data_IF_174441963048
#
_entry.id   IF_174441963048
#
_cell.length_a   1.000
_cell.length_b   1.000
_cell.length_c   1.000
_cell.angle_alpha   90.00
_cell.angle_beta   90.00
_cell.angle_gamma   90.00
#
_symmetry.space_group_name_H-M   'P 1'
#
loop_
_entity.id
_entity.type
_entity.pdbx_description
1 polymer ?
#
# COMPACT_ATOMS: atom_id res chain seq x y z
N UNK A 1 20.78 60.05 26.82
CA UNK A 1 20.14 59.11 26.76
C UNK A 1 19.19 58.72 25.35
N UNK A 2 19.50 59.78 24.17
CA UNK A 2 18.59 59.50 23.36
C UNK A 2 19.28 58.47 22.07
N UNK A 3 20.25 58.61 21.71
CA UNK A 3 20.92 57.57 20.81
C UNK A 3 20.90 56.30 20.65
N UNK A 4 20.42 55.88 22.15
CA UNK A 4 20.35 53.97 21.35
C UNK A 4 19.40 53.44 20.93
N UNK A 5 18.14 53.81 21.73
CA UNK A 5 16.82 53.63 21.18
C UNK A 5 16.43 53.64 19.44
N UNK A 6 17.71 54.09 18.67
CA UNK A 6 17.12 54.30 16.76
C UNK A 6 18.29 53.16 16.62
N UNK A 7 19.35 52.85 16.77
CA UNK A 7 19.28 51.54 16.65
C UNK A 7 19.14 50.47 17.08
N UNK A 8 18.35 50.27 18.27
CA UNK A 8 17.57 48.92 18.69
C UNK A 8 16.28 48.99 17.70
N UNK A 9 15.86 49.73 17.62
CA UNK A 9 14.49 50.33 16.71
C UNK A 9 14.76 49.42 15.57
N UNK A 10 16.22 49.85 14.54
CA UNK A 10 16.67 49.66 13.18
C UNK A 10 17.07 48.06 13.30
N UNK A 11 17.61 47.52 14.49
CA UNK A 11 18.05 45.68 14.39
C UNK A 11 16.85 45.30 14.63
N UNK A 12 15.73 45.25 15.38
CA UNK A 12 14.37 45.23 15.32
C UNK A 12 13.55 44.51 14.25
N UNK A 13 13.53 45.65 13.47
CA UNK A 13 12.81 46.11 11.92
C UNK A 13 13.40 44.76 10.87
N UNK A 14 14.87 44.78 11.20
CA UNK A 14 15.55 43.83 10.12
C UNK A 14 15.32 42.22 11.13
N UNK A 15 15.19 42.52 12.37
CA UNK A 15 15.08 41.20 12.70
C UNK A 15 13.32 40.46 12.47
N UNK A 16 12.43 41.22 12.66
CA UNK A 16 11.12 41.38 12.03
C UNK A 16 10.69 40.99 10.74
N UNK A 17 11.50 41.79 9.72
CA UNK A 17 11.73 41.36 8.31
C UNK A 17 12.16 39.73 7.65
N UNK A 18 13.37 39.69 8.13
CA UNK A 18 13.63 37.91 8.40
C UNK A 18 12.50 37.45 8.86
N UNK A 19 11.90 37.60 10.14
CA UNK A 19 11.47 36.65 10.48
C UNK A 19 9.49 36.70 9.57
N UNK A 20 9.21 37.47 9.09
CA UNK A 20 8.31 37.56 7.95
C UNK A 20 9.02 36.94 6.45
N UNK A 21 9.89 36.76 6.07
CA UNK A 21 11.00 36.07 5.34
C UNK A 21 10.61 34.64 5.44
N UNK A 22 10.99 34.05 6.33
CA UNK A 22 11.33 32.78 6.56
C UNK A 22 9.72 32.11 7.10
N UNK A 23 9.06 32.68 7.41
CA UNK A 23 7.90 32.08 8.37
C UNK A 23 7.02 31.19 6.87
N UNK A 24 7.38 31.74 6.07
CA UNK A 24 6.17 30.92 4.74
C UNK A 24 6.81 29.77 4.52
N UNK A 25 8.53 29.51 4.23
CA UNK A 25 8.92 28.34 4.66
C UNK A 25 8.74 27.24 5.66
N UNK A 26 8.81 27.64 6.88
CA UNK A 26 7.87 27.00 7.42
C UNK A 26 6.53 26.39 7.63
N UNK A 27 5.74 26.69 6.95
CA UNK A 27 4.84 26.41 6.88
C UNK A 27 4.24 25.35 5.19
N UNK A 28 5.59 25.35 4.18
CA UNK A 28 5.32 24.69 3.31
C UNK A 28 5.31 23.22 3.59
N UNK A 29 4.52 22.55 3.95
CA UNK A 29 4.92 21.56 3.74
C UNK A 29 4.14 20.72 2.66
N UNK A 30 5.25 19.96 2.30
CA UNK A 30 5.31 19.05 0.86
C UNK A 30 4.62 18.08 0.51
N UNK A 31 3.49 17.65 0.75
CA UNK A 31 3.60 16.38 0.68
C UNK A 31 3.99 15.10 -0.50
N UNK A 32 5.02 14.72 0.30
CA UNK A 32 6.17 13.21 -0.41
C UNK A 32 5.21 12.34 -1.00
N UNK A 33 4.48 12.24 -2.25
CA UNK A 33 3.52 11.00 -2.89
C UNK A 33 4.72 9.88 -2.99
N UNK A 34 4.69 9.07 -2.57
CA UNK A 34 5.78 7.96 -2.94
C UNK A 34 4.20 6.94 -4.30
N UNK A 35 4.35 7.17 -5.76
CA UNK A 35 3.67 6.63 -6.62
C UNK A 35 4.49 5.03 -7.39
N UNK A 36 3.88 4.09 -6.36
CA UNK A 36 4.75 3.12 -6.89
C UNK A 36 3.39 1.69 -7.10
N UNK A 37 2.61 2.12 -6.43
CA UNK A 37 1.07 0.22 -6.53
C UNK A 37 0.02 0.87 -7.25
N UNK A 38 0.16 -0.55 -7.83
CA UNK A 38 -0.77 -0.30 -9.06
C UNK A 38 -1.78 -0.90 -8.45
N UNK A 39 -1.62 -1.86 -7.02
CA UNK A 39 -2.83 -2.41 -6.59
C UNK A 39 -2.56 -3.45 -5.24
N UNK A 40 -3.63 -4.35 -5.20
CA UNK A 40 -2.64 -5.47 -4.14
C UNK A 40 -4.10 -6.76 -3.86
N UNK A 41 -3.42 -8.06 -4.33
CA UNK A 41 -4.84 -9.10 -3.95
C UNK A 41 -4.41 -9.61 -2.75
N UNK A 42 -5.99 -9.93 -2.01
CA UNK A 42 -5.52 -10.96 -0.70
C UNK A 42 -6.56 -12.26 -0.91
N UNK A 43 -5.85 -13.28 -0.59
CA UNK A 43 -6.23 -14.78 -0.55
C UNK A 43 -6.03 -15.13 1.28
N UNK A 44 -6.57 -16.43 1.11
CA UNK A 44 -6.70 -16.51 2.30
C UNK A 44 -7.32 -18.12 2.66
N UNK A 45 -6.07 -19.07 3.43
CA UNK A 45 -6.75 -20.41 3.40
C UNK A 45 -6.73 -20.69 4.98
N UNK A 46 -8.06 -21.88 5.31
CA UNK A 46 -8.14 -22.45 6.21
C UNK A 46 -6.77 -23.27 6.39
N UNK A 47 -6.20 -23.23 7.66
CA UNK A 47 -4.82 -24.40 8.15
C UNK A 47 -5.25 -25.05 8.86
N UNK A 48 -6.38 -24.82 9.82
CA UNK A 48 -6.87 -25.02 11.14
C UNK A 48 -8.13 -24.68 11.53
N UNK A 49 -8.97 -25.40 12.50
CA UNK A 49 -10.48 -24.75 12.86
C UNK A 49 -9.81 -23.40 13.60
N UNK A 50 -10.70 -22.17 12.66
CA UNK A 50 -10.46 -21.09 13.60
C UNK A 50 -9.00 -20.27 12.97
N UNK A 51 -8.29 -20.57 12.36
CA UNK A 51 -6.82 -20.42 11.65
C UNK A 51 -6.72 -20.46 10.52
N UNK A 52 -6.29 -19.04 9.96
CA UNK A 52 -5.97 -18.99 8.36
C UNK A 52 -5.04 -18.28 8.44
N UNK A 53 -4.43 -18.68 6.95
CA UNK A 53 -2.99 -17.98 6.40
C UNK A 53 -3.72 -17.21 5.33
N UNK A 54 -3.47 -16.00 5.43
CA UNK A 54 -3.29 -14.97 4.49
C UNK A 54 -2.80 -14.71 3.88
N UNK A 55 -2.78 -14.64 2.43
CA UNK A 55 -1.53 -14.49 1.51
C UNK A 55 -1.78 -12.79 0.50
N UNK A 56 -1.10 -12.30 0.87
CA UNK A 56 -1.44 -10.33 0.30
C UNK A 56 -0.05 -10.36 -0.65
N UNK A 57 -0.96 -9.92 -2.01
CA UNK A 57 -0.03 -9.66 -2.95
C UNK A 57 -0.15 -8.55 -3.88
N UNK A 58 0.68 -7.67 -3.73
CA UNK A 58 1.49 -6.51 -3.96
C UNK A 58 1.73 -6.43 -5.49
N UNK A 59 1.57 -5.05 -5.96
CA UNK A 59 1.89 -5.30 -7.47
C UNK A 59 2.58 -3.70 -7.38
N UNK A 60 3.56 -3.68 -8.04
CA UNK A 60 4.48 -2.42 -8.04
C UNK A 60 5.19 -1.87 -9.30
N UNK A 61 5.21 -1.05 -9.74
CA UNK A 61 5.29 -0.39 -10.89
C UNK A 61 6.98 0.00 -10.86
N UNK A 62 7.79 -0.82 -11.63
CA UNK A 62 9.18 -0.84 -11.20
C UNK A 62 10.08 0.82 -11.59
N UNK A 63 9.32 1.55 -12.35
CA UNK A 63 9.51 3.10 -12.36
C UNK A 63 9.00 4.15 -11.00
N UNK A 64 8.15 3.24 -9.87
CA UNK A 64 8.09 3.28 -8.51
C UNK A 64 9.03 3.53 -7.68
N UNK A 65 8.91 4.21 -6.36
CA UNK A 65 9.68 3.84 -5.35
C UNK A 65 9.63 2.74 -4.80
N UNK A 66 10.93 2.42 -4.25
CA UNK A 66 10.54 1.38 -3.17
C UNK A 66 9.93 0.87 -2.47
N UNK A 67 8.97 -0.49 -2.52
CA UNK A 67 7.89 -1.35 -1.80
C UNK A 67 8.80 -1.55 0.26
N UNK A 68 7.97 -0.97 1.07
CA UNK A 68 8.36 -1.41 2.17
C UNK A 68 7.53 -2.11 2.63
N UNK A 69 6.95 -3.06 3.80
CA UNK A 69 6.45 -4.21 4.30
C UNK A 69 5.12 -3.11 4.53
N UNK A 70 3.90 -3.84 3.79
CA UNK A 70 2.91 -2.62 4.01
C UNK A 70 1.85 -2.75 5.73
N UNK A 71 1.75 -1.53 6.01
CA UNK A 71 0.35 -1.85 6.93
C UNK A 71 -0.78 -2.84 6.66
N UNK A 72 -0.66 -3.84 7.48
CA UNK A 72 -2.53 -4.34 7.53
C UNK A 72 -2.85 -4.53 8.61
N UNK A 73 -3.86 -4.70 8.73
CA UNK A 73 -4.70 -4.57 9.90
C UNK A 73 -6.02 -6.16 10.11
N UNK A 74 -6.17 -6.76 11.07
CA UNK A 74 -7.35 -7.57 11.42
C UNK A 74 -8.20 -7.06 11.93
N UNK A 75 -9.78 -6.99 11.92
CA UNK A 75 -10.33 -6.10 12.00
C UNK A 75 -11.97 -6.99 11.97
N UNK A 76 -12.91 -6.32 12.73
CA UNK A 76 -14.14 -6.77 12.73
C UNK A 76 -14.77 -6.19 11.66
N UNK A 77 -15.94 -6.82 11.14
CA UNK A 77 -16.30 -6.10 9.39
C UNK A 77 -16.87 -4.99 9.86
N UNK A 78 -17.92 -5.22 11.21
CA UNK A 78 -18.27 -3.39 11.84
C UNK A 78 -17.69 -2.22 11.69
N UNK A 79 -16.24 -2.91 12.28
CA UNK A 79 -14.97 -1.73 12.42
C UNK A 79 -15.35 -1.52 14.12
N UNK A 80 -15.90 -2.57 14.70
CA UNK A 80 -15.93 -2.18 16.11
C UNK A 80 -14.43 -2.53 16.95
N UNK A 81 -13.51 -3.74 16.79
CA UNK A 81 -12.27 -4.04 16.85
C UNK A 81 -11.51 -4.03 15.54
N UNK A 82 -10.41 -3.53 15.93
CA UNK A 82 -9.22 -3.40 14.71
C UNK A 82 -7.68 -3.83 15.52
N UNK A 83 -7.36 -4.33 15.15
CA UNK A 83 -5.83 -4.42 15.16
C UNK A 83 -4.32 -4.78 14.00
N UNK A 84 -3.49 -4.22 14.75
CA UNK A 84 -2.30 -3.98 13.45
C UNK A 84 -1.79 -5.14 13.49
N UNK A 85 -1.36 -5.71 12.24
CA UNK A 85 -0.36 -6.94 12.12
C UNK A 85 1.03 -6.74 11.43
N UNK A 86 1.89 -6.99 12.02
CA UNK A 86 2.82 -6.80 10.41
C UNK A 86 2.85 -8.23 9.64
N UNK A 87 2.45 -7.96 8.35
CA UNK A 87 2.97 -8.85 7.52
C UNK A 87 4.60 -9.95 7.18
N UNK A 88 4.30 -10.80 7.07
CA UNK A 88 6.21 -11.49 6.66
C UNK A 88 6.09 -11.15 5.49
N UNK A 89 7.36 -10.80 4.46
CA UNK A 89 7.89 -11.28 3.28
C UNK A 89 8.24 -12.03 3.12
N UNK A 90 7.66 -12.76 1.98
CA UNK A 90 8.07 -14.07 0.87
C UNK A 90 8.95 -13.80 0.13
N UNK A 91 8.43 -13.45 -1.14
CA UNK A 91 8.78 -13.07 -2.46
C UNK A 91 9.32 -11.56 -3.43
N UNK A 92 9.72 -11.34 -4.25
CA UNK A 92 9.52 -10.61 -5.03
C UNK A 92 9.70 -11.55 -6.28
N UNK A 93 8.64 -10.95 -7.14
CA UNK A 93 8.36 -11.91 -8.93
C UNK A 93 8.55 -10.44 -9.94
N UNK A 94 9.27 -10.63 -10.82
CA UNK A 94 8.45 -9.39 -11.63
C UNK A 94 7.76 -10.80 -12.77
N UNK A 95 6.61 -9.40 -13.28
CA UNK A 95 5.74 -10.50 -13.57
C UNK A 95 5.45 -9.40 -15.47
N UNK A 96 5.95 -8.87 -15.67
CA UNK A 96 5.97 -8.02 -17.05
C UNK A 96 5.64 -8.85 -17.79
N UNK A 97 5.06 -8.95 -18.91
CA UNK A 97 4.87 -9.67 -20.04
C UNK A 97 6.00 -9.58 -21.29
N UNK A 98 7.01 -9.83 -21.36
CA UNK A 98 7.93 -9.92 -21.86
C UNK A 98 8.07 -10.35 -23.51
N UNK A 99 8.78 -10.49 -24.48
CA UNK A 99 8.94 -11.55 -25.43
C UNK A 99 10.04 -12.27 -24.55
N UNK A 100 10.04 -13.75 -25.36
CA UNK A 100 11.04 -14.43 -24.67
C UNK A 100 12.64 -14.50 -24.82
N UNK A 101 13.03 -13.40 -25.68
CA UNK A 101 14.58 -12.41 -25.72
C UNK A 101 14.78 -11.53 -24.94
N UNK A 102 14.13 -10.85 -24.39
CA UNK A 102 13.95 -9.54 -23.68
C UNK A 102 13.84 -9.77 -22.33
N UNK A 103 15.03 -9.08 -21.72
CA UNK A 103 14.86 -8.88 -20.42
C UNK A 103 14.47 -8.31 -19.71
N UNK A 104 13.77 -8.47 -18.21
CA UNK A 104 12.98 -8.02 -17.23
C UNK A 104 13.55 -6.71 -17.26
N UNK A 105 12.76 -5.43 -16.72
CA UNK A 105 12.80 -4.22 -16.70
C UNK A 105 13.17 -3.99 -15.15
N UNK A 106 12.93 -4.77 -13.96
CA UNK A 106 13.04 -4.67 -12.76
C UNK A 106 14.21 -4.89 -12.25
N UNK A 107 15.13 -4.76 -12.55
CA UNK A 107 16.93 -4.93 -11.63
C UNK A 107 17.71 -3.97 -11.75
N UNK A 108 17.81 -3.48 -10.56
CA UNK A 108 17.37 -4.45 -9.13
C UNK A 108 16.18 -4.43 -9.07
N UNK A 109 15.57 -5.05 -8.60
CA UNK A 109 14.71 -5.47 -7.72
C UNK A 109 13.90 -4.68 -6.51
N UNK A 110 12.74 -4.30 -6.45
CA UNK A 110 12.49 -3.52 -5.62
C UNK A 110 13.42 -1.81 -5.38
N UNK A 111 13.59 -1.72 -6.54
CA UNK A 111 14.24 -0.30 -6.93
C UNK A 111 13.74 0.72 -7.62
N UNK A 112 13.92 1.73 -7.89
CA UNK A 112 13.40 2.45 -8.91
C UNK A 112 14.11 2.61 -10.30
N UNK A 113 13.72 2.37 -11.36
CA UNK A 113 13.95 2.34 -12.14
C UNK A 113 13.43 3.35 -13.01
N UNK A 114 14.10 4.10 -13.77
CA UNK A 114 13.66 5.14 -14.41
C UNK A 114 12.95 5.05 -16.00
N UNK A 115 11.82 4.83 -16.36
CA UNK A 115 11.60 4.74 -17.52
C UNK A 115 10.85 3.39 -17.82
N UNK A 116 11.33 2.58 -16.65
CA UNK A 116 10.75 0.97 -16.51
C UNK A 116 8.89 1.14 -16.72
N UNK A 117 8.22 -0.05 -17.54
CA UNK A 117 6.93 0.16 -17.42
C UNK A 117 6.75 -1.08 -16.76
N UNK A 118 7.74 -1.86 -16.28
CA UNK A 118 7.60 -3.11 -15.48
C UNK A 118 6.91 -3.36 -14.41
N UNK A 119 6.23 -4.72 -14.03
CA UNK A 119 5.77 -4.78 -12.55
C UNK A 119 6.23 -6.09 -11.88
N UNK A 120 6.46 -5.88 -10.84
CA UNK A 120 6.71 -6.71 -9.53
C UNK A 120 5.58 -7.13 -8.92
N UNK A 121 5.78 -8.22 -8.26
CA UNK A 121 4.66 -9.00 -7.51
C UNK A 121 5.72 -9.40 -6.16
N UNK A 122 4.99 -8.31 -5.02
CA UNK A 122 5.57 -8.38 -3.94
C UNK A 122 4.60 -9.47 -3.05
N UNK A 123 4.63 -10.72 -2.49
CA UNK A 123 4.19 -11.41 -1.79
C UNK A 123 4.63 -11.52 -0.19
N UNK A 124 3.27 -11.59 0.80
CA UNK A 124 3.52 -11.66 2.27
C UNK A 124 2.64 -12.59 2.83
N UNK A 125 2.76 -12.82 3.79
CA UNK A 125 2.17 -13.73 4.35
C UNK A 125 1.42 -13.28 5.98
N UNK A 126 0.50 -13.71 6.07
CA UNK A 126 -0.04 -13.71 7.82
C UNK A 126 -0.65 -14.51 7.88
N UNK A 127 -0.24 -15.33 9.22
CA UNK A 127 -1.53 -16.22 9.79
C UNK A 127 -1.76 -15.94 11.00
N UNK A 128 -3.46 -15.95 11.01
CA UNK A 128 -4.31 -15.40 12.29
C UNK A 128 -5.06 -16.88 12.94
N UNK A 129 -4.58 -16.78 14.20
CA UNK A 129 -5.32 -17.89 15.15
C UNK A 129 -6.17 -16.94 15.89
N UNK A 130 -7.49 -17.17 15.45
CA UNK A 130 -8.89 -16.68 16.64
C UNK A 130 -9.31 -17.40 17.99
N UNK A 131 -8.50 -18.75 18.17
CA UNK A 131 -8.72 -19.36 19.52
C UNK A 131 -7.80 -18.97 20.32
N UNK A 132 -6.96 -18.13 19.85
CA UNK A 132 -5.83 -17.43 21.02
C UNK A 132 -6.06 -16.24 20.97
N UNK A 133 -5.01 -15.50 21.97
CA UNK A 133 -4.85 -14.06 22.17
C UNK A 133 -3.72 -13.48 21.13
N UNK A 134 -3.69 -12.86 20.02
CA UNK A 134 -4.49 -11.72 20.82
C UNK A 134 -6.00 -11.79 20.23
N UNK A 135 -6.28 -12.36 19.21
CA UNK A 135 -7.14 -12.13 18.29
C UNK A 135 -8.64 -13.31 18.69
N UNK A 136 -8.69 -14.26 20.20
CA UNK A 136 -9.76 -14.89 20.16
C UNK A 136 -10.89 -14.08 20.34
N UNK A 137 -10.67 -12.88 20.85
CA UNK A 137 -11.78 -12.04 21.30
C UNK A 137 -12.60 -11.55 19.77
N UNK A 138 -12.40 -11.71 18.74
CA UNK A 138 -12.60 -11.42 17.29
C UNK A 138 -13.48 -12.54 17.03
N UNK A 139 -13.85 -13.51 17.47
CA UNK A 139 -14.78 -14.85 17.17
C UNK A 139 -16.03 -13.93 17.13
N UNK A 140 -16.26 -13.58 18.36
CA UNK A 140 -17.75 -12.79 18.53
C UNK A 140 -18.39 -11.45 17.96
N UNK A 141 -17.41 -11.15 16.56
CA UNK A 141 -17.34 -10.20 15.60
C UNK A 141 -18.28 -11.35 14.50
N UNK A 142 -18.39 -12.48 14.47
CA UNK A 142 -19.40 -13.41 13.29
C UNK A 142 -18.16 -13.02 12.50
N UNK A 143 -18.12 -11.91 11.36
CA UNK A 143 -17.53 -11.81 10.29
C UNK A 143 -15.97 -10.81 10.72
N UNK A 144 -14.68 -11.22 10.23
CA UNK A 144 -13.72 -10.57 10.23
C UNK A 144 -12.86 -10.19 9.06
N UNK A 145 -12.13 -9.31 8.71
CA UNK A 145 -11.25 -9.47 7.70
C UNK A 145 -10.16 -8.70 7.64
N UNK A 146 -9.09 -9.10 6.82
CA UNK A 146 -7.80 -8.50 6.89
C UNK A 146 -7.87 -7.75 6.01
N UNK A 147 -7.74 -6.25 6.30
CA UNK A 147 -7.23 -5.39 5.44
C UNK A 147 -5.85 -4.94 5.70
N UNK A 148 -5.85 -4.25 4.12
CA UNK A 148 -4.27 -3.63 3.49
C UNK A 148 -4.65 -2.33 2.61
N UNK A 149 -3.62 -1.48 2.95
CA UNK A 149 -3.39 -0.76 1.92
C UNK A 149 -2.39 0.10 1.37
N UNK A 150 -1.85 1.60 0.97
CA UNK A 150 -1.23 2.05 0.96
C UNK A 150 -1.46 3.26 0.24
N UNK A 151 -0.86 4.43 0.40
CA UNK A 151 -0.34 5.55 0.04
C UNK A 151 0.94 5.93 -0.95
N UNK A 152 1.14 5.71 -2.79
CA UNK A 152 -0.20 6.09 -3.32
C UNK A 152 -0.05 5.44 -4.29
N UNK A 153 -1.00 5.36 -5.26
CA UNK A 153 -1.51 4.76 -6.30
C UNK A 153 -0.21 5.09 -7.48
N UNK A 154 0.08 4.55 -8.20
CA UNK A 154 1.01 5.08 -9.81
C UNK A 154 0.28 6.07 -10.26
N UNK A 155 0.94 7.29 -10.20
CA UNK A 155 0.92 8.47 -10.80
C UNK A 155 0.71 8.08 -12.40
N UNK A 156 1.23 7.16 -12.92
CA UNK A 156 0.94 7.20 -14.41
C UNK A 156 -0.68 6.38 -14.96
N UNK A 157 -1.71 6.63 -14.12
CA UNK A 157 -2.96 5.71 -13.98
C UNK A 157 -3.69 6.90 -14.79
N UNK A 158 -4.36 6.64 -15.92
CA UNK A 158 -5.00 7.97 -16.75
C UNK A 158 -6.45 7.49 -16.41
N UNK A 159 -6.64 6.47 -16.14
CA UNK A 159 -8.35 5.80 -15.79
C UNK A 159 -8.64 6.41 -14.46
N UNK A 160 -8.17 7.28 -13.97
CA UNK A 160 -8.88 7.93 -12.41
C UNK A 160 -7.62 7.19 -11.46
N UNK A 161 -8.06 8.14 -10.14
CA UNK A 161 -7.48 7.48 -8.99
C UNK A 161 -5.78 7.57 -8.83
N UNK A 162 -4.86 7.93 -9.59
CA UNK A 162 -3.90 8.20 -9.69
C UNK A 162 -3.35 8.65 -8.63
N UNK A 163 -2.13 8.50 -8.19
CA UNK A 163 -1.63 9.60 -6.82
C UNK A 163 -2.62 9.55 -5.44
N UNK A 164 -4.07 8.46 -5.55
CA UNK A 164 -5.15 8.23 -4.67
C UNK A 164 -4.21 7.42 -4.11
N UNK A 165 -4.71 7.41 -2.05
CA UNK A 165 -4.62 6.23 -1.15
C UNK A 165 -5.50 4.70 -2.07
N UNK A 166 -5.30 4.21 -2.11
CA UNK A 166 -6.30 2.89 -2.03
C UNK A 166 -6.19 1.64 -0.62
N UNK A 167 -6.94 1.02 -0.38
CA UNK A 167 -7.42 -0.42 -0.10
C UNK A 167 -8.26 -1.57 -0.22
N UNK A 168 -7.49 -2.38 0.42
CA UNK A 168 -8.66 -3.36 0.01
C UNK A 168 -8.30 -4.13 1.06
N UNK A 169 -9.31 -5.49 1.23
CA UNK A 169 -9.05 -6.43 1.97
C UNK A 169 -10.08 -7.69 1.90
N UNK A 170 -9.79 -8.93 2.64
CA UNK A 170 -10.49 -10.24 2.42
C UNK A 170 -11.28 -10.53 3.73
N UNK A 171 -12.50 -10.59 3.67
CA UNK A 171 -13.41 -10.77 4.50
C UNK A 171 -13.48 -12.57 4.80
N UNK A 172 -13.42 -12.84 6.04
CA UNK A 172 -13.88 -14.26 6.77
C UNK A 172 -15.14 -14.27 7.31
N UNK A 173 -16.29 -15.47 7.39
CA UNK A 173 -17.13 -15.40 7.85
C UNK A 173 -17.28 -16.52 9.49
N UNK A 174 -16.66 -16.39 10.14
CA UNK A 174 -16.36 -17.03 11.40
C UNK A 174 -17.31 -17.64 12.21
N UNK A 175 -19.04 -17.18 11.58
CA UNK A 175 -20.18 -17.67 12.43
C UNK A 175 -20.81 -18.78 11.34
N UNK A 176 -20.66 -19.16 10.23
CA UNK A 176 -21.01 -19.74 9.19
C UNK A 176 -20.04 -21.19 8.94
N UNK A 177 -18.85 -20.48 8.56
CA UNK A 177 -17.59 -21.72 8.57
C UNK A 177 -17.02 -21.65 9.46
N UNK A 178 -16.46 -22.25 10.29
CA UNK A 178 -15.34 -22.37 10.71
C UNK A 178 -13.38 -22.47 10.18
N UNK A 179 -13.68 -23.19 8.61
CA UNK A 179 -12.52 -23.50 7.86
C UNK A 179 -13.55 -23.65 6.69
N UNK A 180 -13.01 -22.08 5.16
CA UNK A 180 -13.08 -21.98 4.68
C UNK A 180 -12.47 -21.50 4.31
N UNK A 181 -12.04 -21.37 2.59
CA UNK A 181 -11.09 -20.94 1.84
C UNK A 181 -11.19 -19.90 0.61
N UNK A 182 -10.39 -19.00 0.36
CA UNK A 182 -11.13 -17.92 -0.86
C UNK A 182 -10.81 -18.51 -1.99
N UNK A 183 -11.71 -18.41 -3.24
CA UNK A 183 -10.86 -18.36 -3.89
C UNK A 183 -9.90 -17.94 -4.49
N UNK A 184 -8.88 -18.39 -5.37
CA UNK A 184 -7.67 -18.23 -6.03
C UNK A 184 -7.80 -17.36 -7.65
N UNK A 185 -7.24 -16.38 -7.50
CA UNK A 185 -7.01 -15.87 -9.11
C UNK A 185 -5.87 -16.91 -9.71
N UNK A 186 -6.48 -17.14 -10.82
CA UNK A 186 -5.49 -17.81 -11.87
C UNK A 186 -4.52 -16.99 -12.88
N UNK A 187 -4.91 -16.17 -13.23
CA UNK A 187 -3.94 -15.06 -13.80
C UNK A 187 -3.46 -13.94 -13.00
N UNK A 188 -2.87 -13.26 -13.68
CA UNK A 188 -2.44 -11.85 -12.91
C UNK A 188 -3.12 -10.87 -13.24
N UNK A 189 -3.36 -10.37 -12.46
CA UNK A 189 -4.13 -9.17 -12.54
C UNK A 189 -3.70 -7.88 -13.33
N UNK A 190 -2.79 -8.09 -14.61
CA UNK A 190 -1.70 -7.14 -15.53
C UNK A 190 -3.25 -6.64 -16.02
N UNK A 191 -3.23 -5.82 -16.25
CA UNK A 191 -3.55 -4.62 -16.90
C UNK A 191 -3.14 -3.66 -18.09
N UNK A 192 -2.08 -4.11 -18.16
CA UNK A 192 -1.44 -3.10 -19.56
C UNK A 192 -2.54 -3.20 -20.91
N UNK A 193 -2.86 -2.25 -21.08
CA UNK A 193 -4.32 -2.19 -22.38
C UNK A 193 -3.49 -1.40 -23.26
N UNK A 194 -3.43 -1.96 -24.87
CA UNK A 194 -3.19 -1.15 -25.99
C UNK A 194 -4.21 -0.43 -25.90
N UNK A 195 -3.99 1.17 -26.65
CA UNK A 195 -4.87 1.96 -27.04
C UNK A 195 -6.02 1.93 -28.13
N UNK A 196 -6.77 2.49 -27.55
CA UNK A 196 -8.27 1.78 -28.82
C UNK A 196 -8.36 0.50 -29.34
N UNK A 197 -7.80 -0.28 -28.53
CA UNK A 197 -8.51 -2.17 -28.78
C UNK A 197 -8.95 -2.42 -27.39
N UNK A 198 -10.51 -3.36 -27.78
CA UNK A 198 -11.07 -3.92 -26.99
C UNK A 198 -9.97 -5.15 -26.27
N UNK A 199 -10.59 -4.92 -24.80
CA UNK A 199 -9.61 -5.80 -23.81
C UNK A 199 -10.54 -6.93 -23.35
N UNK A 200 -10.34 -8.28 -23.11
CA UNK A 200 -11.16 -9.45 -22.57
C UNK A 200 -9.87 -9.69 -21.75
N UNK A 201 -10.51 -9.68 -20.49
CA UNK A 201 -10.00 -10.55 -19.29
C UNK A 201 -10.72 -11.11 -18.33
N UNK A 202 -10.28 -12.96 -18.23
CA UNK A 202 -10.88 -13.67 -17.17
C UNK A 202 -9.91 -13.30 -15.93
N UNK A 203 -10.40 -13.47 -14.93
CA UNK A 203 -9.85 -13.38 -13.35
C UNK A 203 -9.86 -15.17 -13.11
N UNK A 204 -10.35 -15.84 -13.86
CA UNK A 204 -10.30 -17.41 -13.43
C UNK A 204 -11.53 -17.87 -13.61
#
# INVERSE_FOLDING_TARGET
MLKNNNNMLKLLNKSVLTFILILPFLFSSQKAEATHVMGADITYKCVDSLKFEFTITYYRWCAGVGFSTPQTFIECSDGTKTRSITPTFVSIKEITPVCATASGECVPSNTRITGAEGIEQHTYKVTVDFNNAPYSNMVSCGKVRLRTGQCCRNSNINTGAANAQFQTFAEIDLSQSHCNSSPALTSEPIAILCCNQPFFFNNG
#
